data_IF_737727298561
#
_entry.id   IF_737727298561
#
_cell.length_a   1.000
_cell.length_b   1.000
_cell.length_c   1.000
_cell.angle_alpha   90.00
_cell.angle_beta   90.00
_cell.angle_gamma   90.00
#
_symmetry.space_group_name_H-M   'P 1'
#
loop_
_entity.id
_entity.type
_entity.pdbx_description
1 polymer ?
#
# COMPACT_ATOMS: atom_id res chain seq x y z
N UNK A 1 -3.72 11.26 21.83
CA UNK A 1 -2.85 10.23 22.49
C UNK A 1 -1.05 10.89 21.93
N UNK A 2 -0.23 10.53 22.61
CA UNK A 2 1.29 10.99 22.38
C UNK A 2 2.01 9.58 22.32
N UNK A 3 2.39 8.82 21.02
CA UNK A 3 3.20 7.21 20.76
C UNK A 3 3.03 6.94 19.10
N UNK A 4 3.45 5.97 18.90
CA UNK A 4 3.37 5.43 17.43
C UNK A 4 2.00 4.89 16.97
N UNK A 5 1.93 4.54 16.04
CA UNK A 5 1.00 3.67 15.26
C UNK A 5 1.19 3.24 13.83
N UNK A 6 1.45 1.90 14.23
CA UNK A 6 2.14 1.00 13.39
C UNK A 6 1.14 0.49 13.07
N UNK A 7 0.74 0.12 11.18
CA UNK A 7 0.31 -0.67 10.75
C UNK A 7 0.64 -1.06 9.12
N UNK A 8 0.77 -2.45 9.36
CA UNK A 8 1.19 -3.39 8.47
C UNK A 8 0.45 -4.13 7.43
N UNK A 9 0.48 -4.15 6.53
CA UNK A 9 -0.49 -4.88 5.62
C UNK A 9 -1.55 -4.92 5.95
N UNK A 10 -2.26 -3.23 6.15
CA UNK A 10 -3.50 -2.98 6.52
C UNK A 10 -4.68 -2.76 5.70
N UNK A 11 -3.96 -1.40 5.03
CA UNK A 11 -4.80 -0.56 3.52
C UNK A 11 -4.65 -1.65 3.00
N UNK A 12 -3.86 -2.79 2.07
CA UNK A 12 -4.41 -3.43 1.31
C UNK A 12 -5.68 -4.25 1.48
N UNK A 13 -5.55 -4.49 2.41
CA UNK A 13 -7.16 -5.28 2.59
C UNK A 13 -8.35 -4.85 2.60
N UNK A 14 -8.24 -3.59 2.85
CA UNK A 14 -9.52 -2.77 2.66
C UNK A 14 -10.08 -2.56 1.31
N UNK A 15 -11.82 -2.72 1.57
CA UNK A 15 -12.62 -2.69 0.55
C UNK A 15 -12.42 -1.61 -0.60
N UNK A 16 -12.19 -1.95 -1.80
CA UNK A 16 -12.12 -1.06 -2.96
C UNK A 16 -13.30 -0.86 -3.90
N UNK A 17 -13.60 0.29 -4.96
CA UNK A 17 -14.22 0.19 -5.73
C UNK A 17 -13.51 -0.52 -7.14
N UNK A 18 -14.06 -0.89 -8.09
CA UNK A 18 -13.25 -1.34 -8.93
C UNK A 18 -14.13 -0.21 -9.64
N UNK A 19 -13.36 0.43 -10.88
CA UNK A 19 -13.50 1.52 -11.83
C UNK A 19 -13.17 0.87 -13.33
N UNK A 20 -13.62 1.20 -14.53
CA UNK A 20 -13.28 1.00 -15.53
C UNK A 20 -13.70 2.62 -16.78
N UNK A 21 -12.57 2.24 -17.27
CA UNK A 21 -12.88 4.22 -18.18
C UNK A 21 -13.60 3.64 -19.64
N UNK A 22 -14.85 3.96 -20.06
CA UNK A 22 -15.31 3.74 -21.01
C UNK A 22 -16.72 4.61 -21.65
N UNK A 23 -15.92 5.80 -21.97
CA UNK A 23 -16.78 6.88 -22.54
C UNK A 23 -17.15 7.52 -21.38
N UNK A 24 -16.12 7.96 -20.23
CA UNK A 24 -16.82 8.19 -19.12
C UNK A 24 -15.87 7.42 -17.60
N UNK A 25 -15.83 7.75 -16.39
CA UNK A 25 -15.97 6.83 -15.67
C UNK A 25 -16.86 6.13 -15.59
N UNK A 26 -17.01 4.47 -15.03
CA UNK A 26 -17.77 3.44 -14.91
C UNK A 26 -16.81 2.72 -13.70
N UNK A 27 -18.48 2.46 -12.85
CA UNK A 27 -18.21 1.19 -11.77
C UNK A 27 -18.20 0.03 -12.24
N UNK A 28 -17.62 -1.02 -11.72
CA UNK A 28 -18.00 -2.40 -11.65
C UNK A 28 -18.65 -2.99 -10.52
N UNK A 29 -19.94 -3.68 -10.77
CA UNK A 29 -20.73 -3.92 -9.56
C UNK A 29 -20.16 -5.71 -9.65
N UNK A 30 -20.94 -6.33 -8.33
CA UNK A 30 -21.24 -7.75 -8.62
C UNK A 30 -22.61 -8.26 -8.77
N UNK A 31 -22.50 -8.81 -9.88
CA UNK A 31 -23.97 -9.35 -10.05
C UNK A 31 -24.26 -10.94 -9.92
N UNK A 32 -25.01 -11.14 -10.40
CA UNK A 32 -25.75 -12.58 -9.95
C UNK A 32 -26.46 -13.18 -11.18
N UNK A 33 -26.18 -14.00 -11.87
CA UNK A 33 -26.60 -14.96 -12.70
C UNK A 33 -26.30 -16.56 -12.95
N UNK A 34 -27.63 -17.04 -13.55
CA UNK A 34 -27.58 -18.35 -13.75
C UNK A 34 -26.39 -19.29 -12.45
N UNK A 35 -26.69 -19.05 -11.55
CA UNK A 35 -26.17 -19.20 -10.41
C UNK A 35 -24.95 -19.01 -10.01
N UNK A 36 -23.94 -18.09 -10.63
CA UNK A 36 -22.69 -17.65 -10.91
C UNK A 36 -22.53 -15.76 -10.97
N UNK A 37 -21.67 -15.59 -9.63
CA UNK A 37 -21.45 -14.07 -9.79
C UNK A 37 -20.69 -13.45 -11.32
N UNK A 38 -21.02 -12.67 -11.65
CA UNK A 38 -20.36 -11.65 -12.67
C UNK A 38 -20.18 -10.13 -12.57
N UNK A 39 -19.45 -9.81 -13.33
CA UNK A 39 -19.09 -8.11 -13.46
C UNK A 39 -20.29 -7.45 -14.15
N UNK A 40 -20.55 -6.49 -13.56
CA UNK A 40 -21.96 -5.91 -14.11
C UNK A 40 -21.25 -4.15 -13.81
N UNK A 41 -21.43 -3.29 -15.23
CA UNK A 41 -20.56 -2.14 -15.48
C UNK A 41 -21.90 -0.99 -15.29
N UNK A 42 -21.78 -0.22 -14.41
CA UNK A 42 -22.59 1.18 -15.15
C UNK A 42 -21.85 2.35 -14.09
N UNK A 43 -22.85 3.63 -13.94
CA UNK A 43 -22.65 4.82 -13.78
C UNK A 43 -21.90 4.24 -11.85
N UNK A 44 -20.87 5.27 -11.76
CA UNK A 44 -20.35 5.53 -10.38
C UNK A 44 -21.48 5.97 -9.47
N UNK A 45 -21.56 4.65 -8.25
CA UNK A 45 -22.37 4.69 -6.99
C UNK A 45 -22.14 5.89 -6.17
N UNK A 46 -21.47 6.60 -6.50
CA UNK A 46 -20.61 7.79 -5.26
C UNK A 46 -19.91 9.07 -6.38
N UNK A 47 -20.25 10.23 -5.80
CA UNK A 47 -19.07 11.15 -6.46
C UNK A 47 -17.70 11.03 -6.24
N UNK A 48 -17.76 10.21 -4.93
CA UNK A 48 -16.33 10.06 -4.13
C UNK A 48 -15.18 8.94 -5.37
N UNK A 49 -15.59 8.61 -6.33
CA UNK A 49 -14.91 7.80 -7.24
C UNK A 49 -14.61 9.05 -8.44
N UNK A 50 -15.26 10.19 -9.17
CA UNK A 50 -14.49 10.75 -9.46
C UNK A 50 -13.82 11.77 -9.27
N UNK A 51 -14.12 12.13 -7.88
CA UNK A 51 -13.78 13.17 -6.98
C UNK A 51 -12.29 12.50 -6.72
N UNK A 52 -12.28 11.50 -6.26
CA UNK A 52 -10.68 10.85 -6.44
C UNK A 52 -9.66 10.89 -7.12
N UNK A 53 -9.60 10.85 -8.64
CA UNK A 53 -9.29 10.93 -9.77
C UNK A 53 -8.71 12.30 -9.92
N UNK A 54 -9.82 13.41 -9.94
CA UNK A 54 -9.24 14.83 -10.05
C UNK A 54 -8.68 14.86 -9.03
N UNK A 55 -9.41 14.68 -7.18
CA UNK A 55 -7.94 15.27 -6.44
C UNK A 55 -6.69 15.05 -7.08
N UNK A 56 -6.46 13.32 -7.76
CA UNK A 56 -5.11 12.98 -8.22
C UNK A 56 -4.64 14.15 -9.32
N UNK A 57 -5.18 14.23 -9.72
CA UNK A 57 -5.11 14.64 -11.63
C UNK A 57 -4.23 13.51 -12.35
N UNK A 58 -5.26 12.48 -12.31
CA UNK A 58 -5.42 11.34 -12.94
C UNK A 58 -6.38 11.12 -14.02
N UNK A 59 -6.03 10.70 -14.96
CA UNK A 59 -6.96 10.48 -16.29
C UNK A 59 -6.75 8.98 -16.91
N UNK A 60 -7.80 7.62 -16.26
CA UNK A 60 -7.79 6.83 -17.21
C UNK A 60 -7.57 7.02 -18.16
N UNK A 61 -7.49 6.05 -19.04
CA UNK A 61 -7.34 5.70 -20.70
C UNK A 61 -8.47 4.15 -21.19
N UNK A 62 -9.13 4.78 -22.39
CA UNK A 62 -9.94 3.73 -22.36
C UNK A 62 -10.01 2.34 -22.21
N UNK A 63 -10.72 1.61 -21.31
CA UNK A 63 -10.43 0.37 -21.34
C UNK A 63 -9.18 -0.35 -19.12
N UNK A 64 -8.72 0.89 -19.39
CA UNK A 64 -8.37 0.74 -18.40
C UNK A 64 -9.05 0.50 -16.99
N UNK A 65 -9.20 -0.27 -16.27
CA UNK A 65 -9.29 -0.29 -14.57
C UNK A 65 -8.83 -0.07 -13.79
N UNK A 66 -8.99 0.35 -12.82
CA UNK A 66 -8.32 0.50 -11.62
C UNK A 66 -9.44 -0.05 -10.53
N UNK A 67 -8.48 0.48 -9.49
CA UNK A 67 -9.09 0.40 -7.75
C UNK A 67 -9.16 1.15 -7.09
N UNK A 68 -10.01 1.90 -6.39
CA UNK A 68 -10.14 3.37 -5.87
C UNK A 68 -10.99 2.74 -4.00
N UNK A 69 -9.66 2.99 -3.36
CA UNK A 69 -9.77 2.96 -1.56
C UNK A 69 -10.52 4.13 -1.07
N UNK A 70 -11.40 4.05 -1.03
CA UNK A 70 -12.35 5.64 -0.59
C UNK A 70 -12.45 4.91 1.50
N UNK A 71 -12.21 3.73 1.83
CA UNK A 71 -11.65 3.95 3.24
C UNK A 71 -10.48 4.17 3.75
N UNK A 72 -9.72 4.40 2.92
CA UNK A 72 -8.28 4.84 3.71
C UNK A 72 -8.35 6.34 4.36
N UNK A 73 -9.04 6.95 3.36
CA UNK A 73 -9.83 8.39 3.93
C UNK A 73 -9.93 8.81 4.94
N UNK A 74 -11.16 7.54 5.43
CA UNK A 74 -11.82 7.92 6.94
C UNK A 74 -10.65 7.08 7.83
N UNK A 75 -10.37 5.85 8.02
CA UNK A 75 -9.17 5.82 8.43
C UNK A 75 -7.87 6.88 9.25
N UNK A 76 -7.39 7.28 8.08
CA UNK A 76 -6.33 8.17 8.40
C UNK A 76 -6.39 9.33 9.11
N UNK A 77 -7.96 10.13 8.39
CA UNK A 77 -8.52 10.79 9.34
C UNK A 77 -8.45 10.22 11.22
N UNK A 78 -8.66 9.19 11.16
CA UNK A 78 -9.33 8.88 12.34
C UNK A 78 -7.95 8.71 13.41
N UNK A 79 -6.47 8.22 12.75
CA UNK A 79 -5.16 8.33 12.87
C UNK A 79 -5.06 9.18 13.27
N UNK A 80 -5.18 10.43 12.41
CA UNK A 80 -4.39 11.70 12.77
C UNK A 80 -5.35 12.38 14.05
N UNK A 81 -7.00 12.22 14.29
CA UNK A 81 -7.44 12.65 15.56
C UNK A 81 -7.35 12.06 16.61
N UNK A 82 -7.23 11.01 16.45
CA UNK A 82 -6.76 10.07 17.77
C UNK A 82 -4.93 10.29 18.39
N UNK A 83 -3.59 10.84 17.05
CA UNK A 83 -2.68 11.54 17.18
C UNK A 83 -2.41 12.93 17.72
N UNK A 84 -2.17 13.01 18.87
CA UNK A 84 -1.72 14.09 19.14
C UNK A 84 -0.30 14.57 18.89
N UNK A 85 0.47 13.32 19.10
CA UNK A 85 2.17 13.76 18.84
C UNK A 85 3.18 12.54 18.76
N UNK A 86 3.64 12.42 18.04
CA UNK A 86 4.25 11.40 17.21
C UNK A 86 4.22 10.55 16.09
N UNK A 87 4.23 8.98 15.75
CA UNK A 87 4.90 9.23 14.40
C UNK A 87 3.43 7.88 13.92
N UNK A 88 3.16 7.77 12.66
CA UNK A 88 2.28 6.91 11.97
C UNK A 88 3.11 6.29 11.09
N UNK A 89 3.71 4.53 11.24
CA UNK A 89 4.16 3.85 10.43
C UNK A 89 3.17 2.97 9.56
N UNK A 90 3.45 3.35 8.25
CA UNK A 90 3.21 2.21 7.11
C UNK A 90 3.42 1.66 6.21
N UNK A 91 3.41 0.07 6.58
CA UNK A 91 4.23 -0.30 5.78
C UNK A 91 3.60 -1.09 4.67
N UNK A 92 3.20 -1.52 3.23
CA UNK A 92 1.94 -1.83 2.87
C UNK A 92 2.61 -1.85 1.15
N UNK A 93 1.90 -2.65 0.57
CA UNK A 93 2.03 -2.80 -0.94
C UNK A 93 1.31 -1.89 -1.90
N UNK A 94 2.40 -0.87 -2.59
CA UNK A 94 1.63 0.19 -3.63
C UNK A 94 2.40 1.26 -3.92
N UNK A 95 1.77 1.72 -4.57
CA UNK A 95 2.59 3.26 -5.27
C UNK A 95 2.12 4.26 -5.41
N UNK A 96 3.17 5.49 -5.64
CA UNK A 96 2.44 6.57 -5.98
C UNK A 96 1.20 6.73 -6.84
N UNK A 97 0.27 7.54 -6.90
CA UNK A 97 -0.97 7.32 -7.70
C UNK A 97 -0.22 7.99 -9.45
N UNK A 98 0.67 8.12 -9.61
CA UNK A 98 1.29 8.52 -10.96
C UNK A 98 1.61 7.29 -11.71
N UNK A 99 2.22 6.39 -10.63
CA UNK A 99 2.81 5.21 -10.70
C UNK A 99 1.48 4.03 -10.92
N UNK A 100 0.46 3.89 -10.29
CA UNK A 100 -0.22 3.41 -9.78
C UNK A 100 -1.41 3.02 -11.11
N UNK A 101 -1.40 4.27 -11.52
CA UNK A 101 -2.50 4.86 -12.17
C UNK A 101 -1.71 4.66 -13.79
N UNK A 102 -0.74 4.08 -14.10
CA UNK A 102 -0.23 3.88 -15.73
C UNK A 102 -0.97 2.66 -16.26
N UNK A 103 -1.31 3.26 -17.59
CA UNK A 103 -1.93 2.33 -18.31
C UNK A 103 -1.69 0.98 -18.73
N UNK A 104 -0.78 0.71 -18.53
CA UNK A 104 0.45 -1.03 -18.35
C UNK A 104 -0.27 -1.59 -17.59
N UNK A 105 -0.59 -0.95 -16.30
CA UNK A 105 -0.89 -1.98 -15.16
C UNK A 105 -2.11 -2.70 -14.74
N UNK A 106 -2.84 -2.09 -15.47
CA UNK A 106 -4.05 -2.93 -15.21
C UNK A 106 -5.21 -2.66 -14.09
N UNK A 107 -6.03 -3.69 -13.36
CA UNK A 107 -6.27 -4.07 -11.98
C UNK A 107 -4.95 -4.50 -11.10
N UNK A 108 -5.44 -3.69 -10.21
CA UNK A 108 -4.60 -4.41 -9.16
C UNK A 108 -4.78 -5.25 -7.58
N UNK A 109 -6.51 -5.52 -8.12
CA UNK A 109 -7.23 -6.42 -7.45
C UNK A 109 -6.37 -8.16 -7.01
N UNK A 110 -5.97 -8.41 -6.35
CA UNK A 110 -5.02 -9.81 -6.30
C UNK A 110 -6.27 -10.80 -5.27
N UNK A 111 -6.14 -11.99 -5.59
CA UNK A 111 -6.65 -13.26 -4.99
C UNK A 111 -5.56 -14.23 -4.51
N UNK A 112 -5.88 -14.46 -3.08
CA UNK A 112 -4.77 -15.12 -2.84
C UNK A 112 -5.79 -16.88 -2.18
N UNK A 113 -5.15 -18.04 -2.37
CA UNK A 113 -5.88 -19.09 -1.85
C UNK A 113 -4.72 -20.34 -1.62
N UNK A 114 -4.25 -20.68 -0.11
CA UNK A 114 -3.33 -22.29 0.05
C UNK A 114 -2.22 -21.30 -0.77
N UNK A 115 -1.44 -19.99 -0.57
CA UNK A 115 0.05 -19.66 -1.38
C UNK A 115 -0.48 -19.21 -2.70
N UNK A 116 -0.97 -19.77 -3.69
CA UNK A 116 -2.07 -19.68 -4.89
C UNK A 116 -2.34 -18.07 -5.09
N UNK A 117 -1.81 -17.83 -6.10
CA UNK A 117 -2.43 -16.04 -6.88
C UNK A 117 -3.30 -16.16 -8.00
N UNK A 118 -4.42 -15.90 -7.91
CA UNK A 118 -5.15 -15.57 -8.84
C UNK A 118 -6.19 -14.32 -9.01
N UNK A 119 -6.72 -14.16 -9.77
CA UNK A 119 -7.59 -12.18 -10.52
C UNK A 119 -8.76 -12.70 -10.07
N UNK A 120 -9.70 -13.81 -9.73
CA UNK A 120 -10.70 -13.71 -9.83
C UNK A 120 -11.35 -13.88 -8.10
N UNK A 121 -12.42 -12.54 -7.87
CA UNK A 121 -12.71 -12.64 -6.46
C UNK A 121 -14.01 -13.46 -6.25
N UNK A 122 -14.62 -14.04 -7.41
CA UNK A 122 -15.76 -14.69 -7.24
C UNK A 122 -15.77 -16.12 -7.02
N UNK A 123 -14.37 -16.83 -6.74
CA UNK A 123 -14.10 -17.87 -6.97
C UNK A 123 -13.86 -18.09 -5.16
N UNK A 124 -13.79 -19.48 -4.35
CA UNK A 124 -13.85 -19.68 -2.80
C UNK A 124 -13.74 -18.58 -2.06
N UNK A 125 -15.57 -18.29 -2.19
CA UNK A 125 -15.73 -16.56 -1.54
C UNK A 125 -16.02 -17.30 -0.09
N UNK A 126 -15.20 -16.50 1.21
CA UNK A 126 -14.86 -16.00 2.35
C UNK A 126 -14.04 -17.26 2.84
N UNK A 127 -13.24 -18.10 1.90
CA UNK A 127 -12.31 -18.51 1.60
C UNK A 127 -10.86 -18.46 1.24
N UNK A 128 -10.76 -16.93 0.38
CA UNK A 128 -9.45 -16.59 0.02
C UNK A 128 -9.05 -15.36 0.11
N UNK A 129 -8.51 -14.74 0.74
CA UNK A 129 -7.68 -13.43 0.53
C UNK A 129 -8.07 -12.54 -0.37
N UNK A 130 -8.02 -11.37 -0.25
CA UNK A 130 -8.42 -9.90 -1.21
C UNK A 130 -7.82 -8.71 -1.63
N UNK A 131 -6.90 -8.49 -1.71
CA UNK A 131 -6.00 -7.13 -1.93
C UNK A 131 -5.76 -6.78 -2.70
N UNK A 132 -5.78 -5.26 -2.59
CA UNK A 132 -5.24 -4.29 -3.71
C UNK A 132 -4.07 -3.65 -3.34
N UNK A 133 -3.33 -2.93 -4.27
CA UNK A 133 -1.97 -2.11 -3.97
C UNK A 133 -2.57 -1.01 -3.62
N UNK A 134 -2.10 -0.22 -2.87
CA UNK A 134 -2.07 1.03 -1.88
C UNK A 134 -1.91 2.44 -2.34
N UNK A 135 -2.48 3.07 -2.66
CA UNK A 135 -2.02 4.64 -3.57
C UNK A 135 -1.76 5.68 -2.27
N UNK A 136 -0.24 5.86 -2.37
CA UNK A 136 0.25 6.00 -1.31
C UNK A 136 0.60 7.44 -1.26
N UNK A 137 0.03 8.18 -2.81
CA UNK A 137 -0.29 9.55 -3.13
C UNK A 137 -2.00 9.85 -2.19
N UNK A 138 -3.10 9.07 -2.48
CA UNK A 138 -3.97 9.72 -1.88
C UNK A 138 -4.15 9.92 -0.55
N UNK A 139 -3.49 8.27 0.40
CA UNK A 139 -2.95 8.33 1.98
C UNK A 139 -2.83 10.03 2.27
N UNK A 140 -1.46 10.30 1.68
CA UNK A 140 -0.91 11.13 1.74
C UNK A 140 -1.50 12.33 2.26
N UNK A 141 -2.26 12.81 1.11
CA UNK A 141 -3.18 14.07 0.80
C UNK A 141 -4.39 13.84 1.73
N UNK A 142 -4.94 12.68 2.48
CA UNK A 142 -5.88 12.62 3.13
C UNK A 142 -5.37 12.56 4.40
N UNK A 143 -3.80 12.16 4.89
CA UNK A 143 -3.59 12.76 6.52
C UNK A 143 -3.27 13.98 6.77
N UNK A 144 -2.89 15.12 5.61
CA UNK A 144 -2.27 16.40 5.62
C UNK A 144 -3.44 17.14 6.10
N UNK A 145 -4.80 16.35 5.56
CA UNK A 145 -6.31 16.90 5.85
C UNK A 145 -6.55 16.92 7.70
N UNK A 146 -5.69 15.93 8.06
CA UNK A 146 -5.58 15.56 9.45
C UNK A 146 -4.37 15.57 10.49
N UNK A 147 -3.96 16.52 10.11
CA UNK A 147 -2.39 17.49 10.73
C UNK A 147 -1.01 16.19 10.69
N UNK A 148 -1.31 14.98 9.72
CA UNK A 148 -0.40 14.62 9.86
C UNK A 148 0.72 14.86 8.64
N UNK A 149 2.19 15.22 8.54
CA UNK A 149 2.88 15.90 7.73
C UNK A 149 3.60 14.77 7.38
N UNK A 150 4.24 14.44 6.13
CA UNK A 150 5.24 13.31 5.79
C UNK A 150 6.78 13.75 6.08
N UNK A 151 7.08 12.57 7.25
CA UNK A 151 8.64 12.41 7.43
C UNK A 151 10.01 11.83 6.44
N UNK A 152 9.18 10.73 5.81
CA UNK A 152 9.86 10.08 4.63
C UNK A 152 8.81 9.02 4.21
N UNK A 153 9.01 8.84 3.01
CA UNK A 153 8.85 7.76 1.72
C UNK A 153 10.06 6.35 1.08
N UNK A 154 9.82 5.55 1.17
CA UNK A 154 10.29 4.99 0.34
C UNK A 154 10.72 3.53 0.17
N UNK A 155 10.63 2.67 -0.74
CA UNK A 155 11.30 1.26 -0.31
C UNK A 155 11.51 0.68 0.84
N UNK A 156 10.66 -0.68 0.86
CA UNK A 156 11.32 -1.50 1.89
C UNK A 156 12.56 -1.60 2.19
N UNK A 157 13.35 -2.25 1.12
CA UNK A 157 15.22 -2.22 0.59
C UNK A 157 15.66 -0.92 1.65
N UNK A 158 15.25 0.29 0.81
CA UNK A 158 16.30 1.31 0.95
C UNK A 158 15.92 1.60 2.67
N UNK A 159 14.65 1.20 3.30
CA UNK A 159 14.51 2.04 4.93
C UNK A 159 15.22 0.85 5.57
N UNK A 160 15.34 -0.53 5.19
CA UNK A 160 16.18 -1.65 5.61
C UNK A 160 17.73 -0.94 5.54
N UNK A 161 18.50 -1.10 4.74
CA UNK A 161 19.44 -0.18 4.30
C UNK A 161 19.87 1.40 5.07
N UNK A 162 18.71 2.16 5.02
CA UNK A 162 19.12 3.02 6.19
C UNK A 162 19.08 2.91 7.50
N UNK A 163 18.74 1.73 7.86
CA UNK A 163 18.48 1.33 9.30
C UNK A 163 19.93 0.64 9.54
N UNK A 164 20.58 0.11 8.79
CA UNK A 164 22.11 -0.28 8.91
C UNK A 164 21.76 -2.06 9.25
N UNK A 165 20.77 -2.59 8.33
CA UNK A 165 20.65 -4.22 8.29
C UNK A 165 21.93 -4.90 7.62
N UNK A 166 23.17 -4.42 6.90
CA UNK A 166 24.01 -5.21 6.67
C UNK A 166 24.96 -5.06 8.15
N UNK A 167 25.21 -4.01 8.79
CA UNK A 167 25.60 -3.95 9.54
C UNK A 167 25.16 -5.26 10.82
N UNK A 168 23.85 -5.30 11.04
CA UNK A 168 23.08 -6.21 11.69
C UNK A 168 23.59 -8.17 11.26
N UNK A 169 23.56 -7.85 10.09
CA UNK A 169 23.26 -9.16 9.49
C UNK A 169 25.38 -9.59 9.67
N UNK A 170 26.00 -8.87 10.10
CA UNK A 170 27.43 -8.99 10.04
C UNK A 170 27.42 -9.04 11.53
N UNK A 171 27.41 -8.95 12.54
CA UNK A 171 26.93 -9.01 13.87
C UNK A 171 26.66 -10.06 14.20
N UNK A 172 25.27 -10.33 13.39
CA UNK A 172 24.73 -11.95 13.40
C UNK A 172 25.85 -13.23 13.21
N UNK A 173 26.02 -12.73 11.72
CA UNK A 173 27.44 -13.49 11.23
C UNK A 173 28.53 -14.06 12.35
N UNK A 174 29.08 -13.27 13.84
CA UNK A 174 29.90 -13.62 14.35
C UNK A 174 29.50 -14.33 15.53
N UNK A 175 28.44 -14.32 15.67
CA UNK A 175 27.32 -14.96 17.25
C UNK A 175 28.31 -16.46 16.67
N UNK A 176 28.40 -17.50 17.55
CA UNK A 176 28.37 -18.78 17.58
C UNK A 176 27.07 -19.81 17.86
N UNK A 177 26.38 -19.05 16.37
CA UNK A 177 24.71 -19.41 16.33
C UNK A 177 24.50 -20.20 15.53
N UNK A 178 24.03 -21.68 16.05
CA UNK A 178 23.54 -22.88 14.92
C UNK A 178 23.63 -22.64 13.38
N UNK A 179 24.54 -23.13 12.44
CA UNK A 179 24.66 -23.13 11.09
C UNK A 179 23.20 -22.93 10.67
N UNK A 180 22.11 -23.92 10.67
CA UNK A 180 21.11 -23.86 10.45
C UNK A 180 20.32 -22.32 10.58
N UNK A 181 20.01 -21.96 11.56
CA UNK A 181 19.27 -20.82 11.97
C UNK A 181 20.11 -19.12 11.01
N UNK A 182 21.22 -19.40 11.35
CA UNK A 182 22.02 -18.91 10.19
C UNK A 182 21.66 -18.49 9.31
N UNK A 183 21.40 -19.96 8.66
CA UNK A 183 20.73 -19.91 7.12
C UNK A 183 19.39 -19.48 6.68
N UNK A 184 18.98 -19.49 7.69
CA UNK A 184 17.00 -19.08 7.84
C UNK A 184 16.99 -17.87 7.96
N UNK A 185 17.97 -17.21 9.05
CA UNK A 185 17.98 -15.76 8.85
C UNK A 185 18.54 -14.78 7.73
N UNK A 186 19.77 -15.27 7.29
CA UNK A 186 20.20 -15.01 6.24
C UNK A 186 18.84 -14.99 4.28
N UNK A 187 18.24 -16.41 4.69
CA UNK A 187 17.18 -16.42 3.70
C UNK A 187 15.75 -15.30 3.92
N UNK A 188 15.70 -15.32 5.17
CA UNK A 188 14.65 -14.27 5.76
C UNK A 188 14.89 -12.40 5.33
N UNK A 189 15.90 -12.14 5.70
CA UNK A 189 16.55 -11.07 5.20
C UNK A 189 16.90 -10.91 3.68
N UNK A 190 17.02 -12.06 2.91
CA UNK A 190 17.38 -11.68 1.96
C UNK A 190 16.06 -11.93 0.88
N UNK A 191 14.48 -12.06 1.17
CA UNK A 191 13.77 -12.11 1.04
C UNK A 191 12.99 -10.61 1.36
N UNK A 192 13.04 -10.24 2.45
CA UNK A 192 12.34 -8.83 2.56
C UNK A 192 13.54 -7.72 2.25
N UNK A 193 14.54 -7.97 1.38
CA UNK A 193 15.35 -6.98 0.29
C UNK A 193 15.18 -7.18 -0.93
N UNK A 194 15.24 -8.29 -1.46
CA UNK A 194 16.02 -8.49 -2.48
C UNK A 194 14.72 -7.77 -3.83
N UNK A 195 15.22 -7.38 -5.10
CA UNK A 195 14.55 -7.05 -6.22
C UNK A 195 13.64 -7.72 -6.43
N UNK A 196 12.56 -7.39 -7.02
CA UNK A 196 12.00 -8.40 -7.30
C UNK A 196 11.06 -9.52 -6.56
N UNK A 197 11.10 -8.94 -5.16
CA UNK A 197 9.85 -9.39 -4.21
C UNK A 197 9.86 -8.54 -2.98
N UNK A 198 10.10 -8.57 -2.04
CA UNK A 198 9.26 -7.83 -1.03
C UNK A 198 9.98 -6.18 -1.25
N UNK A 199 11.59 -6.13 -1.54
CA UNK A 199 11.96 -4.98 -1.27
C UNK A 199 11.62 -3.93 -2.00
N UNK A 200 11.28 -4.13 -3.67
CA UNK A 200 10.90 -2.83 -4.10
C UNK A 200 9.02 -3.04 -3.98
N UNK A 201 8.53 -4.16 -3.78
CA UNK A 201 6.60 -4.10 -3.62
C UNK A 201 6.76 -2.84 -2.37
N UNK A 202 7.05 -3.74 -1.18
CA UNK A 202 6.50 -2.39 0.17
C UNK A 202 7.25 -1.18 -0.07
N UNK A 203 5.91 -0.28 0.40
CA UNK A 203 6.78 0.68 0.27
C UNK A 203 6.79 0.97 1.86
N UNK A 204 7.30 1.77 2.20
CA UNK A 204 7.19 2.72 3.88
C UNK A 204 7.26 4.14 3.83
N UNK A 205 5.85 4.42 4.43
CA UNK A 205 5.32 5.66 4.79
C UNK A 205 5.95 5.93 6.13
N UNK A 206 6.16 6.97 6.45
CA UNK A 206 6.16 7.26 7.57
C UNK A 206 5.88 8.89 7.94
N UNK A 207 4.67 9.43 8.85
CA UNK A 207 4.43 10.19 8.74
C UNK A 207 4.22 10.67 10.31
N UNK A 208 4.15 12.31 10.66
CA UNK A 208 4.48 12.43 12.01
C UNK A 208 3.61 13.75 12.30
N UNK A 209 2.92 13.99 13.30
CA UNK A 209 2.08 15.03 14.21
C UNK A 209 2.82 15.44 15.37
N UNK A 210 3.09 16.83 15.57
CA UNK A 210 3.15 17.69 16.70
C UNK A 210 4.88 17.73 17.14
N UNK A 211 5.39 17.24 15.86
CA UNK A 211 6.93 17.11 16.12
C UNK A 211 7.54 17.88 15.04
N UNK A 212 8.76 18.54 15.41
CA UNK A 212 9.09 19.31 14.52
C UNK A 212 10.48 18.90 13.72
N UNK A 213 10.11 18.84 12.46
CA UNK A 213 11.16 18.58 11.39
C UNK A 213 11.87 17.09 11.70
N UNK A 214 10.95 15.86 12.49
CA UNK A 214 11.81 14.63 12.91
C UNK A 214 12.71 13.92 11.37
N UNK A 215 13.79 13.67 11.58
CA UNK A 215 14.65 12.94 10.90
C UNK A 215 15.17 11.76 11.41
N UNK A 216 14.80 10.67 10.59
CA UNK A 216 14.48 9.32 10.98
C UNK A 216 15.70 8.80 10.14
N UNK A 217 16.83 7.41 10.98
CA UNK A 217 17.75 6.89 10.32
C UNK A 217 17.45 6.13 9.02
N UNK A 218 16.16 5.27 8.82
CA UNK A 218 15.53 4.89 8.04
C UNK A 218 15.46 5.16 6.58
N UNK A 219 15.16 6.94 6.48
CA UNK A 219 15.06 7.34 5.14
C UNK A 219 16.72 8.23 4.55
N UNK A 220 17.98 7.53 5.26
CA UNK A 220 19.39 8.19 5.58
C UNK A 220 19.95 7.46 4.27
N UNK A 221 19.44 6.58 3.35
CA UNK A 221 19.39 6.06 2.16
C UNK A 221 19.25 6.45 0.91
N UNK A 222 17.85 6.52 0.82
CA UNK A 222 17.10 7.08 -0.31
C UNK A 222 15.62 7.49 0.02
N UNK A 223 15.21 8.59 0.26
CA UNK A 223 13.61 9.15 0.14
C UNK A 223 13.52 9.48 -0.56
N UNK A 224 12.26 8.45 -1.20
CA UNK A 224 11.47 8.96 -2.17
C UNK A 224 10.29 9.73 -2.15
N UNK A 225 9.95 10.53 -0.91
CA UNK A 225 8.84 11.86 -0.60
C UNK A 225 8.42 12.27 -1.68
N UNK A 226 9.13 13.04 -2.53
CA UNK A 226 9.23 13.92 -3.57
C UNK A 226 8.26 13.08 -4.50
N UNK A 227 7.96 11.81 -4.84
CA UNK A 227 6.87 11.36 -6.01
C UNK A 227 5.50 11.11 -5.59
N UNK A 228 5.60 11.59 -3.87
CA UNK A 228 4.30 11.17 -3.78
C UNK A 228 3.30 12.61 -3.92
#
# INVERSE_FOLDING_TARGET
MTGCIISNELIDAFPVHQVIEINGLKEIYVGYKDGQFVEIIDKPSTLGLPDYFARLDIKLEHGQKAEVNLKTIDWIKSVGRLLDKGFVVTVDYGFPAKELFQPHRGSTLQCYYKHAMNDNPFQRIGYQDMTSKVDFTNLTKAARGAGLEVTGFTTQFYFLMGLGVLEELKEIGELNVNSLDMLKWNQGIKELMLPGGMGDDFKILIQHKGIDAPALKGFSYKDLKYTL
#
